data_IF_827378669643
#
_entry.id   IF_827378669643
#
_cell.length_a   1.000
_cell.length_b   1.000
_cell.length_c   1.000
_cell.angle_alpha   90.00
_cell.angle_beta   90.00
_cell.angle_gamma   90.00
#
_symmetry.space_group_name_H-M   'P 1'
#
loop_
_entity.id
_entity.type
_entity.pdbx_description
1 polymer ?
#
# COMPACT_ATOMS: atom_id res chain seq x y z
N UNK A 1 11.61 -90.95 103.86
CA UNK A 1 11.16 -90.10 103.53
C UNK A 1 10.32 -90.09 102.41
N UNK A 2 8.82 -89.91 102.58
CA UNK A 2 7.81 -90.31 101.57
C UNK A 2 7.95 -89.80 100.49
N UNK A 3 7.53 -90.56 99.25
CA UNK A 3 7.77 -90.06 97.67
C UNK A 3 5.72 -89.17 97.81
N UNK A 4 6.07 -87.66 97.12
CA UNK A 4 4.91 -87.00 96.64
C UNK A 4 3.99 -87.88 95.92
N UNK A 5 2.45 -87.98 96.37
CA UNK A 5 1.52 -88.52 95.60
C UNK A 5 1.65 -87.84 94.15
N UNK A 6 0.71 -89.67 93.36
CA UNK A 6 0.97 -89.20 92.10
C UNK A 6 0.71 -87.89 91.46
N UNK A 7 -0.59 -87.16 91.93
CA UNK A 7 -1.14 -86.47 91.59
C UNK A 7 -0.58 -84.97 91.22
N UNK A 8 0.26 -84.69 92.56
CA UNK A 8 1.35 -83.60 92.25
C UNK A 8 2.48 -83.63 91.47
N UNK A 9 3.58 -84.80 91.41
CA UNK A 9 4.22 -85.15 90.17
C UNK A 9 3.50 -84.78 88.96
N UNK A 10 2.37 -85.46 87.99
CA UNK A 10 1.40 -85.50 87.01
C UNK A 10 1.66 -83.43 86.45
N UNK A 11 1.07 -82.86 87.49
CA UNK A 11 1.12 -81.39 87.83
C UNK A 11 2.44 -80.74 87.60
N UNK A 12 3.20 -81.07 88.34
CA UNK A 12 4.54 -81.00 88.40
C UNK A 12 5.55 -81.08 86.70
N UNK A 13 4.88 -82.05 85.72
CA UNK A 13 5.27 -82.37 84.91
C UNK A 13 5.07 -81.42 83.79
N UNK A 14 3.05 -81.28 83.71
CA UNK A 14 2.29 -80.40 82.78
C UNK A 14 2.92 -78.87 83.25
N UNK A 15 3.67 -78.28 83.93
CA UNK A 15 4.42 -77.05 84.49
C UNK A 15 5.65 -77.29 84.15
N UNK A 16 6.55 -77.98 84.18
CA UNK A 16 7.72 -78.12 83.09
C UNK A 16 7.54 -77.70 81.73
N UNK A 17 6.88 -78.55 81.23
CA UNK A 17 6.25 -78.66 79.76
C UNK A 17 5.79 -77.47 80.04
N UNK A 18 5.34 -76.96 80.40
CA UNK A 18 4.68 -75.53 80.10
C UNK A 18 5.35 -74.73 79.84
N UNK A 19 6.32 -74.34 80.96
CA UNK A 19 7.14 -73.62 81.01
C UNK A 19 8.21 -73.63 79.90
N UNK A 20 8.86 -74.87 79.82
CA UNK A 20 9.47 -75.39 78.49
C UNK A 20 9.35 -75.12 77.49
N UNK A 21 8.31 -74.76 76.69
CA UNK A 21 6.91 -74.39 75.66
C UNK A 21 7.28 -72.77 75.85
N UNK A 22 6.96 -71.98 77.30
CA UNK A 22 7.10 -70.71 77.01
C UNK A 22 8.51 -70.38 76.54
N UNK A 23 9.57 -71.26 77.23
CA UNK A 23 10.68 -70.93 76.56
C UNK A 23 11.11 -70.56 75.61
N UNK A 24 10.79 -71.81 74.64
CA UNK A 24 10.92 -71.93 73.26
C UNK A 24 10.42 -70.52 72.41
N UNK A 25 9.26 -70.87 73.05
CA UNK A 25 8.19 -69.57 72.48
C UNK A 25 8.52 -67.74 72.78
N UNK A 26 9.11 -67.96 73.79
CA UNK A 26 10.38 -66.40 74.46
C UNK A 26 11.49 -66.52 73.23
N UNK A 27 11.99 -67.62 72.45
CA UNK A 27 13.35 -67.74 72.06
C UNK A 27 12.92 -66.89 70.49
N UNK A 28 11.58 -67.74 69.92
CA UNK A 28 11.25 -67.30 68.95
C UNK A 28 10.86 -66.21 68.81
N UNK A 29 10.26 -65.69 69.71
CA UNK A 29 9.70 -63.95 69.73
C UNK A 29 10.80 -63.04 69.48
N UNK A 30 12.01 -63.06 70.64
CA UNK A 30 13.04 -62.83 70.37
C UNK A 30 14.25 -62.75 69.24
N UNK A 31 14.24 -63.93 68.41
CA UNK A 31 14.71 -64.41 67.28
C UNK A 31 13.87 -63.06 66.51
N UNK A 32 12.75 -63.26 66.38
CA UNK A 32 11.85 -62.98 64.91
C UNK A 32 12.02 -61.14 65.16
N UNK A 33 12.05 -60.61 66.53
CA UNK A 33 12.41 -59.24 66.96
C UNK A 33 13.48 -58.53 66.03
N UNK A 34 14.92 -59.51 66.16
CA UNK A 34 15.83 -59.18 66.10
C UNK A 34 15.88 -59.54 64.35
N UNK A 35 15.48 -60.07 63.57
CA UNK A 35 15.66 -60.20 62.65
C UNK A 35 14.46 -59.16 61.82
N UNK A 36 13.64 -58.86 62.24
CA UNK A 36 12.62 -57.50 62.02
C UNK A 36 13.33 -56.14 61.99
N UNK A 37 13.73 -55.88 63.34
CA UNK A 37 14.93 -55.01 63.75
C UNK A 37 15.94 -54.42 62.44
N UNK A 38 16.41 -55.41 62.14
CA UNK A 38 17.75 -55.84 61.13
C UNK A 38 17.37 -55.50 59.58
N UNK A 39 16.00 -56.00 59.43
CA UNK A 39 15.17 -55.75 58.24
C UNK A 39 14.87 -54.30 58.36
N UNK A 40 14.05 -53.82 59.06
CA UNK A 40 13.73 -52.22 59.31
C UNK A 40 14.93 -51.12 59.16
N UNK A 41 15.86 -51.60 59.74
CA UNK A 41 17.10 -50.80 59.95
C UNK A 41 18.20 -50.68 58.03
N UNK A 42 17.84 -51.34 57.16
CA UNK A 42 18.27 -52.08 56.06
C UNK A 42 17.22 -51.03 55.02
N UNK A 43 16.00 -51.64 55.37
CA UNK A 43 15.03 -50.79 54.27
C UNK A 43 15.25 -49.30 54.57
N UNK A 44 15.55 -48.85 55.76
CA UNK A 44 15.45 -47.04 56.18
C UNK A 44 16.29 -47.17 55.49
N UNK A 45 18.07 -47.23 55.49
CA UNK A 45 18.94 -46.81 54.75
C UNK A 45 18.92 -46.86 53.34
N UNK A 46 18.56 -47.70 52.81
CA UNK A 46 18.02 -47.77 51.51
C UNK A 46 17.07 -46.96 50.83
N UNK A 47 16.01 -46.43 51.54
CA UNK A 47 14.81 -45.75 51.19
C UNK A 47 15.18 -44.52 51.68
N UNK A 48 15.98 -44.35 52.43
CA UNK A 48 16.38 -42.88 52.63
C UNK A 48 17.65 -42.18 51.86
N UNK A 49 18.39 -42.90 51.17
CA UNK A 49 19.32 -42.98 50.14
C UNK A 49 18.42 -42.44 48.59
N UNK A 50 17.65 -43.81 48.62
CA UNK A 50 16.37 -43.41 47.17
C UNK A 50 15.69 -42.08 47.35
N UNK A 51 15.45 -41.52 48.79
CA UNK A 51 14.65 -40.55 48.69
C UNK A 51 15.74 -39.32 49.08
N UNK A 52 16.84 -39.48 48.94
CA UNK A 52 18.20 -38.37 48.98
C UNK A 52 18.56 -37.80 47.43
N UNK A 53 17.72 -38.73 46.66
CA UNK A 53 17.95 -38.77 45.06
C UNK A 53 18.67 -39.55 44.40
N UNK A 54 19.32 -39.96 45.22
CA UNK A 54 20.70 -42.00 45.10
C UNK A 54 19.70 -43.12 44.99
N UNK A 55 19.49 -43.03 43.51
CA UNK A 55 18.34 -43.93 43.19
C UNK A 55 19.22 -45.18 42.52
N UNK A 56 20.97 -44.93 42.52
CA UNK A 56 21.75 -46.35 42.04
C UNK A 56 21.88 -46.86 43.11
N UNK A 57 21.54 -46.89 44.64
CA UNK A 57 21.14 -47.95 45.46
C UNK A 57 20.97 -49.79 45.07
N UNK A 58 21.66 -50.69 45.39
CA UNK A 58 21.96 -51.90 45.51
C UNK A 58 20.70 -52.51 46.28
N UNK A 59 19.81 -53.21 46.42
CA UNK A 59 19.08 -54.16 47.39
C UNK A 59 19.93 -55.53 47.44
N UNK A 60 20.56 -56.14 48.33
CA UNK A 60 21.19 -56.61 48.53
C UNK A 60 19.93 -57.57 49.36
N UNK A 61 19.53 -58.77 48.18
CA UNK A 61 18.31 -59.28 49.44
C UNK A 61 19.18 -60.56 50.22
N UNK A 62 20.63 -61.21 50.33
CA UNK A 62 20.93 -61.72 50.40
C UNK A 62 21.19 -61.41 52.67
N UNK A 63 21.14 -60.59 52.56
CA UNK A 63 21.49 -59.96 54.19
C UNK A 63 19.91 -59.88 54.82
N UNK A 64 18.62 -59.96 54.29
CA UNK A 64 17.46 -59.89 54.63
C UNK A 64 16.92 -61.34 54.71
N UNK A 65 16.37 -61.34 56.27
CA UNK A 65 15.65 -62.76 56.54
C UNK A 65 14.18 -62.91 55.27
N UNK A 66 14.08 -64.33 55.35
CA UNK A 66 13.30 -65.00 54.21
C UNK A 66 12.25 -64.28 53.85
N UNK A 67 11.66 -63.81 55.22
CA UNK A 67 10.07 -64.10 55.82
C UNK A 67 10.07 -61.99 55.08
N UNK A 68 11.18 -61.33 54.92
CA UNK A 68 10.93 -60.00 54.06
C UNK A 68 11.59 -59.71 52.93
N UNK A 69 12.48 -60.68 52.35
CA UNK A 69 12.69 -60.57 51.11
C UNK A 69 11.40 -59.80 50.30
N UNK A 70 10.36 -60.73 50.42
CA UNK A 70 9.08 -59.86 49.09
C UNK A 70 9.08 -58.25 48.98
N UNK A 71 9.28 -57.58 50.50
CA UNK A 71 9.44 -56.39 50.77
C UNK A 71 10.18 -55.78 50.08
N UNK A 72 11.45 -56.41 50.44
CA UNK A 72 13.26 -55.54 49.43
C UNK A 72 12.43 -56.17 48.36
N UNK A 73 12.02 -56.73 47.44
CA UNK A 73 11.62 -57.09 45.74
C UNK A 73 10.64 -55.76 45.67
N UNK A 74 9.65 -55.76 46.36
CA UNK A 74 8.72 -54.70 46.04
C UNK A 74 9.61 -52.94 46.37
N UNK A 75 10.67 -52.83 46.82
CA UNK A 75 11.18 -51.37 47.07
C UNK A 75 12.27 -51.56 46.41
N UNK A 76 12.97 -52.58 45.89
CA UNK A 76 13.45 -52.58 44.65
C UNK A 76 13.18 -52.13 43.21
N UNK A 77 12.03 -52.46 43.11
CA UNK A 77 11.10 -52.47 42.04
C UNK A 77 10.85 -50.85 42.26
N UNK A 78 10.54 -50.55 43.11
CA UNK A 78 9.61 -48.55 43.35
C UNK A 78 11.11 -48.53 42.87
N UNK A 79 11.92 -48.66 43.15
CA UNK A 79 13.69 -47.24 42.89
C UNK A 79 13.65 -47.40 41.77
N UNK A 80 14.05 -48.96 41.04
CA UNK A 80 13.99 -48.78 39.68
C UNK A 80 12.58 -48.38 38.63
N UNK A 81 11.59 -48.13 38.84
CA UNK A 81 10.75 -47.57 38.19
C UNK A 81 10.68 -45.80 38.46
N UNK A 82 11.65 -45.74 39.70
CA UNK A 82 11.45 -44.17 39.33
C UNK A 82 12.63 -44.12 39.01
N UNK A 83 13.72 -44.69 38.92
CA UNK A 83 14.93 -44.30 38.26
C UNK A 83 14.84 -44.19 37.37
N UNK A 84 13.88 -44.83 36.04
CA UNK A 84 13.52 -45.06 35.19
C UNK A 84 12.65 -43.70 34.81
N UNK A 85 11.50 -43.05 35.53
CA UNK A 85 10.96 -42.15 35.15
C UNK A 85 11.99 -40.78 35.55
N UNK A 86 12.85 -40.65 36.50
CA UNK A 86 13.59 -39.60 36.60
C UNK A 86 14.62 -39.23 35.05
N UNK A 87 14.87 -40.58 35.05
CA UNK A 87 15.49 -40.70 33.79
C UNK A 87 14.93 -39.99 32.50
N UNK A 88 13.87 -40.26 32.04
CA UNK A 88 12.51 -40.16 31.30
C UNK A 88 12.62 -38.16 31.56
N UNK A 89 12.24 -37.80 32.36
CA UNK A 89 11.99 -36.77 32.85
C UNK A 89 13.32 -35.71 32.56
N UNK A 90 15.15 -36.17 32.95
CA UNK A 90 15.71 -35.23 32.77
C UNK A 90 15.87 -35.07 30.99
N UNK A 91 15.28 -36.90 30.29
CA UNK A 91 15.77 -36.79 28.77
C UNK A 91 14.52 -35.70 28.08
N UNK A 92 13.49 -35.38 28.62
CA UNK A 92 12.23 -34.68 28.38
C UNK A 92 12.92 -33.26 28.69
N UNK A 93 13.31 -32.97 29.46
CA UNK A 93 13.46 -31.38 29.90
C UNK A 93 14.80 -31.07 28.68
N UNK A 94 15.74 -32.06 28.27
CA UNK A 94 16.68 -31.62 27.48
C UNK A 94 16.14 -31.61 26.30
N UNK A 95 15.35 -32.23 25.81
CA UNK A 95 14.53 -31.87 24.56
C UNK A 95 13.87 -30.63 24.19
N UNK A 96 13.34 -30.61 25.92
CA UNK A 96 12.50 -29.07 25.34
C UNK A 96 13.41 -28.01 25.53
N UNK A 97 14.21 -28.15 26.01
CA UNK A 97 15.34 -26.89 26.17
C UNK A 97 16.14 -26.70 24.84
N UNK A 98 16.01 -27.87 23.92
CA UNK A 98 17.21 -27.97 22.65
C UNK A 98 16.20 -26.63 21.79
N UNK A 99 14.98 -27.28 21.66
CA UNK A 99 13.63 -26.99 20.93
C UNK A 99 13.66 -25.28 21.46
N UNK A 100 13.28 -25.13 23.04
CA UNK A 100 13.02 -23.63 23.08
C UNK A 100 14.49 -22.93 22.59
N UNK A 101 15.97 -23.18 22.53
CA UNK A 101 17.22 -22.57 21.97
C UNK A 101 16.39 -22.30 20.43
N UNK A 102 16.38 -23.33 19.03
CA UNK A 102 16.30 -23.29 18.10
C UNK A 102 14.89 -22.48 17.81
N UNK A 103 13.83 -22.25 18.56
CA UNK A 103 12.52 -21.44 18.56
C UNK A 103 13.24 -20.35 18.33
N UNK A 104 14.07 -19.73 20.01
CA UNK A 104 14.61 -18.35 20.07
C UNK A 104 15.26 -17.90 19.20
N UNK A 105 16.20 -18.69 18.41
CA UNK A 105 17.16 -18.22 17.25
C UNK A 105 16.55 -18.00 16.31
N UNK A 106 15.35 -18.55 15.98
CA UNK A 106 14.28 -18.40 14.99
C UNK A 106 14.00 -17.43 14.70
N UNK A 107 13.26 -17.14 16.10
CA UNK A 107 12.57 -15.63 16.15
C UNK A 107 13.51 -14.57 16.38
N UNK A 108 14.32 -14.68 16.55
CA UNK A 108 15.86 -13.67 17.06
C UNK A 108 15.95 -13.01 15.03
N UNK A 109 16.41 -14.52 14.52
CA UNK A 109 16.35 -14.09 12.92
C UNK A 109 15.51 -13.02 12.55
N UNK A 110 13.93 -13.76 12.61
CA UNK A 110 12.63 -13.17 11.70
C UNK A 110 13.00 -11.52 12.44
N UNK A 111 13.04 -11.52 13.74
CA UNK A 111 13.07 -9.99 14.11
C UNK A 111 14.18 -9.41 13.66
N UNK A 112 14.78 -9.42 12.71
CA UNK A 112 15.93 -8.67 11.83
C UNK A 112 15.58 -8.91 10.55
N UNK A 113 14.61 -9.58 10.27
CA UNK A 113 14.50 -9.60 9.02
C UNK A 113 13.84 -10.82 8.20
N UNK A 114 15.06 -11.37 8.72
CA UNK A 114 15.14 -13.32 8.17
C UNK A 114 14.34 -14.11 8.01
N UNK A 115 13.14 -13.60 7.67
CA UNK A 115 11.84 -14.79 7.62
C UNK A 115 11.80 -15.84 6.78
N UNK A 116 13.10 -16.22 6.27
CA UNK A 116 12.89 -17.65 5.09
C UNK A 116 13.64 -18.56 6.12
N UNK A 117 13.57 -18.47 7.42
CA UNK A 117 14.18 -19.60 8.04
C UNK A 117 12.88 -20.72 8.63
N UNK A 118 13.16 -21.94 8.44
CA UNK A 118 12.44 -22.85 9.35
C UNK A 118 12.82 -23.28 9.88
N UNK A 119 12.43 -23.80 10.76
CA UNK A 119 12.60 -25.18 12.30
C UNK A 119 11.86 -26.69 11.85
N UNK A 120 12.99 -27.38 12.05
CA UNK A 120 12.94 -28.69 11.63
C UNK A 120 12.09 -29.46 12.69
N UNK A 121 11.24 -30.60 12.57
CA UNK A 121 10.92 -31.33 13.71
C UNK A 121 11.79 -32.20 14.07
N UNK A 122 12.36 -32.44 15.31
CA UNK A 122 13.31 -33.67 15.62
C UNK A 122 12.61 -34.60 16.25
N UNK A 123 11.75 -35.02 16.64
CA UNK A 123 10.81 -36.28 16.39
C UNK A 123 9.68 -36.13 15.66
N UNK A 124 9.34 -37.63 15.29
CA UNK A 124 8.52 -37.51 14.28
C UNK A 124 7.07 -37.65 14.08
N UNK A 125 7.18 -38.07 15.50
CA UNK A 125 5.62 -37.85 16.50
C UNK A 125 5.01 -36.55 16.79
N UNK A 126 3.92 -36.70 15.99
CA UNK A 126 2.71 -35.38 16.78
C UNK A 126 2.83 -35.12 18.30
N UNK A 127 3.83 -34.14 18.69
CA UNK A 127 3.99 -33.66 19.95
C UNK A 127 3.58 -32.37 19.98
N UNK A 128 3.37 -31.71 21.28
CA UNK A 128 3.10 -30.58 21.57
C UNK A 128 4.45 -29.39 20.47
N UNK A 129 5.26 -29.98 20.94
CA UNK A 129 6.74 -29.20 20.15
C UNK A 129 6.32 -29.04 18.54
N UNK A 130 6.14 -30.54 18.23
CA UNK A 130 5.90 -30.39 16.91
C UNK A 130 4.75 -29.22 16.00
N UNK A 131 3.77 -28.97 16.41
CA UNK A 131 2.44 -28.08 16.79
C UNK A 131 2.84 -26.60 16.68
N UNK A 132 3.81 -26.51 17.41
CA UNK A 132 4.68 -25.15 18.11
C UNK A 132 5.69 -24.64 16.65
N UNK A 133 6.81 -25.69 15.70
CA UNK A 133 7.21 -25.33 15.17
C UNK A 133 6.48 -25.24 13.93
N UNK A 134 5.20 -26.11 13.77
CA UNK A 134 4.44 -25.76 12.51
C UNK A 134 4.07 -24.46 12.36
N UNK A 135 3.47 -24.05 13.83
CA UNK A 135 3.06 -22.90 13.76
C UNK A 135 3.51 -21.53 13.62
N UNK A 136 4.82 -21.85 14.14
CA UNK A 136 6.08 -20.59 13.68
C UNK A 136 6.73 -20.87 12.38
N UNK A 137 6.56 -21.98 11.70
CA UNK A 137 6.72 -22.36 10.68
C UNK A 137 5.68 -21.46 8.96
N UNK A 138 4.36 -21.58 9.89
CA UNK A 138 3.55 -20.59 9.07
C UNK A 138 3.17 -19.14 9.68
N UNK A 139 3.86 -18.78 10.53
CA UNK A 139 3.82 -17.50 11.20
C UNK A 139 4.46 -16.91 10.11
N UNK A 140 5.60 -17.43 9.55
CA UNK A 140 7.27 -16.82 9.24
C UNK A 140 6.97 -16.72 7.50
N UNK A 141 5.93 -18.15 6.59
CA UNK A 141 5.36 -18.10 5.64
C UNK A 141 4.86 -16.86 5.29
N UNK A 142 3.50 -16.49 5.80
CA UNK A 142 2.79 -15.18 6.05
C UNK A 142 3.61 -14.32 6.20
N UNK A 143 4.27 -13.73 6.93
CA UNK A 143 4.87 -12.72 7.39
C UNK A 143 5.93 -12.22 5.42
N UNK A 144 6.55 -13.86 4.95
CA UNK A 144 6.96 -13.61 3.60
C UNK A 144 6.14 -12.97 2.66
N UNK A 145 5.23 -13.74 2.69
CA UNK A 145 3.60 -13.13 1.71
C UNK A 145 3.80 -11.60 1.92
N UNK A 146 3.52 -11.76 3.34
CA UNK A 146 3.02 -9.61 3.29
C UNK A 146 4.50 -9.13 3.24
N UNK A 147 5.28 -9.26 3.24
CA UNK A 147 6.58 -8.80 2.71
C UNK A 147 7.00 -8.56 1.17
N UNK A 148 7.21 -9.63 0.56
CA UNK A 148 6.63 -9.58 -1.01
C UNK A 148 5.83 -9.12 -1.54
N UNK A 149 4.36 -8.77 -0.95
CA UNK A 149 3.03 -8.12 -1.16
C UNK A 149 3.11 -6.46 -0.94
N UNK A 150 3.99 -6.29 -0.17
CA UNK A 150 5.12 -4.56 0.05
C UNK A 150 5.82 -4.18 -0.90
N UNK A 151 6.72 -5.19 -1.34
CA UNK A 151 7.50 -5.51 -2.07
C UNK A 151 6.92 -5.06 -3.53
N UNK A 152 6.14 -5.44 -4.01
CA UNK A 152 5.59 -5.78 -5.23
C UNK A 152 4.54 -4.16 -5.36
N UNK A 153 3.82 -3.96 -4.44
CA UNK A 153 3.48 -2.58 -4.30
C UNK A 153 4.29 -1.02 -4.32
N UNK A 154 5.23 -1.78 -3.70
CA UNK A 154 6.11 -0.29 -3.91
C UNK A 154 6.98 -0.06 -5.20
N UNK A 155 7.70 -1.44 -5.86
CA UNK A 155 7.25 -1.22 -7.19
C UNK A 155 6.96 -0.73 -8.31
N UNK A 156 5.56 -0.52 -8.15
CA UNK A 156 3.98 0.12 -8.96
C UNK A 156 4.13 1.02 -8.51
N UNK A 157 4.75 1.50 -7.56
CA UNK A 157 4.30 2.67 -6.97
C UNK A 157 5.85 3.54 -7.28
N UNK A 158 6.92 3.16 -7.30
CA UNK A 158 8.06 3.38 -7.94
C UNK A 158 7.68 3.77 -9.45
N UNK A 159 7.50 3.03 -10.61
CA UNK A 159 7.17 3.15 -11.30
C UNK A 159 5.76 4.16 -11.67
N UNK A 160 4.48 3.89 -11.26
CA UNK A 160 3.36 5.41 -11.37
C UNK A 160 4.72 6.69 -10.86
N UNK A 161 5.46 6.66 -10.17
CA UNK A 161 5.81 8.13 -9.81
C UNK A 161 7.05 8.58 -11.30
N UNK A 162 7.02 7.62 -11.69
CA UNK A 162 8.21 7.68 -12.84
C UNK A 162 7.45 8.37 -13.85
N UNK A 163 6.18 7.51 -14.38
CA UNK A 163 5.36 7.77 -15.23
C UNK A 163 4.87 9.43 -15.13
N UNK A 164 4.75 9.62 -13.81
CA UNK A 164 4.24 10.59 -13.43
C UNK A 164 4.99 12.20 -13.82
N UNK A 165 5.94 11.69 -13.20
CA UNK A 165 7.43 12.50 -13.55
C UNK A 165 7.87 12.81 -15.12
N UNK A 166 7.62 11.95 -15.95
CA UNK A 166 7.71 12.29 -17.54
C UNK A 166 6.15 13.26 -17.82
N UNK A 167 5.36 12.66 -17.54
CA UNK A 167 3.98 13.49 -17.31
C UNK A 167 3.75 15.17 -17.20
N UNK A 168 4.65 15.00 -16.28
CA UNK A 168 5.13 16.61 -15.43
C UNK A 168 6.11 17.25 -16.23
N UNK A 169 6.92 16.85 -16.94
CA UNK A 169 7.88 17.25 -17.59
C UNK A 169 7.31 17.42 -19.35
N UNK A 170 6.32 16.42 -19.40
CA UNK A 170 6.01 17.19 -21.08
C UNK A 170 4.80 18.17 -20.69
N UNK A 171 4.24 18.37 -19.61
CA UNK A 171 3.03 19.33 -19.22
C UNK A 171 4.42 20.83 -19.47
N UNK A 172 5.24 21.06 -18.55
CA UNK A 172 6.08 21.82 -18.82
C UNK A 172 6.45 22.68 -20.21
N UNK A 173 6.80 21.75 -20.83
CA UNK A 173 7.17 21.14 -22.27
C UNK A 173 6.05 22.08 -22.98
N UNK A 174 4.49 21.61 -23.21
CA UNK A 174 3.65 22.65 -23.25
C UNK A 174 3.04 23.51 -23.07
N UNK A 175 3.63 23.84 -21.46
CA UNK A 175 3.09 25.08 -21.07
C UNK A 175 3.95 26.16 -22.00
N UNK A 176 5.57 25.57 -21.40
CA UNK A 176 6.21 26.57 -22.28
C UNK A 176 5.66 26.93 -24.11
N UNK A 177 5.19 26.45 -24.82
CA UNK A 177 4.81 26.16 -26.22
C UNK A 177 3.56 27.08 -26.05
N UNK A 178 2.57 26.95 -25.04
CA UNK A 178 1.14 27.49 -24.96
C UNK A 178 1.88 28.94 -24.74
N UNK A 179 2.46 29.53 -23.79
CA UNK A 179 3.14 30.96 -23.44
C UNK A 179 3.67 31.88 -24.57
N UNK A 180 4.50 31.13 -24.99
CA UNK A 180 5.56 31.45 -26.46
C UNK A 180 4.11 31.65 -27.74
N UNK A 181 2.99 30.78 -27.82
CA UNK A 181 1.70 31.36 -29.24
C UNK A 181 1.25 31.91 -28.01
N UNK A 182 1.19 32.58 -27.17
CA UNK A 182 0.03 33.41 -25.92
C UNK A 182 1.07 34.47 -26.60
N UNK A 183 2.39 35.33 -26.67
CA UNK A 183 2.98 36.10 -26.73
C UNK A 183 2.81 36.34 -28.63
N UNK A 184 2.85 35.39 -29.55
CA UNK A 184 2.56 35.34 -30.60
C UNK A 184 1.32 36.40 -31.13
N UNK A 185 0.21 35.65 -30.15
CA UNK A 185 -1.08 36.46 -30.55
C UNK A 185 -0.92 37.81 -30.04
N UNK A 186 -0.49 37.76 -28.93
CA UNK A 186 -0.49 39.41 -27.83
C UNK A 186 0.26 39.94 -29.63
N UNK A 187 1.35 39.69 -29.90
CA UNK A 187 1.96 40.45 -30.88
C UNK A 187 1.25 40.71 -32.49
N UNK A 188 0.43 39.61 -32.55
CA UNK A 188 -0.20 40.02 -33.59
C UNK A 188 -1.67 40.59 -34.07
N UNK A 189 -2.35 40.77 -32.00
CA UNK A 189 -3.21 41.27 -31.57
C UNK A 189 -3.31 42.69 -32.00
N UNK A 190 -1.66 43.00 -31.38
CA UNK A 190 -1.33 44.43 -31.05
C UNK A 190 -0.99 45.12 -32.58
N UNK A 191 -0.42 44.34 -33.83
CA UNK A 191 -0.45 44.63 -35.30
C UNK A 191 -1.47 45.09 -35.77
N UNK A 192 -2.48 44.12 -35.63
CA UNK A 192 -4.13 43.80 -36.22
C UNK A 192 -4.53 45.43 -35.45
N UNK A 193 -4.42 45.52 -34.24
CA UNK A 193 -4.84 46.94 -33.69
C UNK A 193 -4.19 48.42 -34.05
N UNK A 194 -2.60 48.20 -34.51
CA UNK A 194 -2.13 49.45 -35.12
C UNK A 194 -2.84 49.59 -36.87
N UNK A 195 -2.87 47.79 -37.56
CA UNK A 195 -3.85 48.41 -38.85
C UNK A 195 -5.23 48.96 -39.02
N UNK A 196 -5.92 48.34 -38.04
CA UNK A 196 -7.25 48.78 -37.94
C UNK A 196 -7.25 49.92 -37.95
N UNK A 197 -6.65 51.07 -36.70
CA UNK A 197 -6.24 52.43 -36.56
C UNK A 197 -6.22 52.96 -37.49
N UNK A 198 -5.33 52.31 -38.42
CA UNK A 198 -4.59 53.59 -39.67
C UNK A 198 -5.57 53.25 -40.58
N UNK A 199 -6.07 52.34 -40.72
CA UNK A 199 -7.11 51.71 -42.08
C UNK A 199 -8.47 52.66 -41.39
N UNK A 200 -9.02 53.18 -40.28
CA UNK A 200 -9.68 54.03 -39.25
C UNK A 200 -9.26 55.34 -40.20
N UNK A 201 -7.92 56.02 -40.11
CA UNK A 201 -7.54 57.58 -39.89
C UNK A 201 -7.62 57.47 -42.21
N UNK A 202 -7.64 56.60 -42.82
CA UNK A 202 -7.67 55.78 -44.50
C UNK A 202 -9.30 56.52 -44.70
N UNK A 203 -10.01 56.00 -43.99
CA UNK A 203 -11.53 55.85 -44.19
C UNK A 203 -12.08 57.06 -43.63
N UNK A 204 -11.66 58.05 -42.63
CA UNK A 204 -11.79 59.58 -42.30
C UNK A 204 -11.33 60.43 -43.70
N UNK A 205 -9.89 60.17 -43.94
CA UNK A 205 -9.39 61.22 -45.01
C UNK A 205 -10.27 60.78 -46.54
N UNK A 206 -10.57 59.85 -46.82
CA UNK A 206 -11.48 59.39 -47.67
C UNK A 206 -12.89 59.88 -47.30
N UNK A 207 -13.39 60.33 -46.34
CA UNK A 207 -14.94 60.62 -46.00
C UNK A 207 -14.68 62.15 -46.31
N UNK A 208 -13.87 62.36 -46.37
CA UNK A 208 -13.59 64.21 -46.38
C UNK A 208 -12.92 64.41 -47.87
N UNK A 209 -12.54 63.53 -48.37
CA UNK A 209 -12.71 63.54 -50.32
C UNK A 209 -13.72 63.74 -50.78
N UNK A 210 -14.96 62.48 -50.11
CA UNK A 210 -16.09 62.40 -50.56
C UNK A 210 -16.97 63.36 -50.80
N UNK A 211 -16.87 64.33 -49.35
CA UNK A 211 -17.45 65.01 -48.97
C UNK A 211 -17.07 66.92 -50.36
N UNK A 212 -15.70 66.95 -50.69
CA UNK A 212 -14.96 67.92 -51.37
C UNK A 212 -15.80 68.02 -52.42
N UNK A 213 -15.30 66.35 -52.90
CA UNK A 213 -16.27 66.04 -54.37
C UNK A 213 -17.74 66.23 -54.43
N UNK A 214 -18.35 65.81 -53.81
CA UNK A 214 -19.56 66.02 -53.87
C UNK A 214 -19.97 67.34 -53.71
N UNK A 215 -19.72 68.49 -53.00
CA UNK A 215 -19.57 69.79 -53.07
C UNK A 215 -19.52 70.67 -54.21
N UNK A 216 -17.97 69.79 -54.85
CA UNK A 216 -17.46 69.99 -56.03
C UNK A 216 -18.78 69.72 -57.20
N UNK A 217 -19.41 68.72 -57.34
CA UNK A 217 -20.35 67.88 -58.02
C UNK A 217 -21.61 68.95 -57.94
N UNK A 218 -22.07 69.44 -57.35
CA UNK A 218 -23.06 69.93 -56.81
C UNK A 218 -23.17 71.10 -57.76
N UNK A 219 -21.59 72.02 -56.93
CA UNK A 219 -21.76 73.35 -57.92
C UNK A 219 -21.06 73.27 -59.39
N UNK A 220 -20.64 72.22 -59.68
CA UNK A 220 -20.81 71.88 -61.34
C UNK A 220 -21.93 71.81 -62.24
N UNK A 221 -23.15 71.05 -61.29
CA UNK A 221 -24.38 70.56 -61.59
C UNK A 221 -25.16 72.22 -61.83
N UNK A 222 -24.99 73.21 -60.41
CA UNK A 222 -25.51 74.39 -60.48
C UNK A 222 -25.01 75.41 -62.01
N UNK A 223 -23.92 75.25 -61.88
CA UNK A 223 -23.41 75.54 -63.24
C UNK A 223 -23.62 75.29 -65.06
N UNK A 224 -23.14 74.43 -64.75
CA UNK A 224 -24.29 73.67 -66.10
C UNK A 224 -25.36 73.98 -66.13
N UNK A 225 -26.42 74.09 -65.27
CA UNK A 225 -27.12 74.46 -65.51
C UNK A 225 -27.87 76.02 -65.51
N UNK A 226 -27.08 76.82 -65.06
CA UNK A 226 -26.69 78.18 -65.67
C UNK A 226 -26.24 78.25 -66.74
N UNK A 227 -24.86 77.93 -67.23
CA UNK A 227 -24.72 77.45 -68.91
C UNK A 227 -26.31 77.37 -69.61
N UNK A 228 -26.73 76.05 -69.02
CA UNK A 228 -27.58 75.74 -70.46
C UNK A 228 -28.62 76.73 -70.46
N UNK A 229 -29.60 77.66 -69.10
CA UNK A 229 -30.17 78.81 -69.51
C UNK A 229 -29.39 79.90 -70.01
N UNK A 230 -28.25 80.65 -69.85
CA UNK A 230 -27.29 81.58 -70.68
C UNK A 230 -27.34 80.56 -72.33
N UNK A 231 -27.63 79.41 -72.88
CA UNK A 231 -27.36 79.18 -74.26
C UNK A 231 -28.40 79.13 -74.66
N UNK A 232 -29.41 78.78 -74.01
CA UNK A 232 -30.98 78.93 -74.35
C UNK A 232 -31.63 80.76 -74.38
N UNK A 233 -30.98 81.61 -73.32
CA UNK A 233 -31.39 82.98 -73.86
C UNK A 233 -30.16 83.38 -75.48
N UNK A 234 -29.55 82.79 -74.91
CA UNK A 234 -28.37 82.85 -76.44
C UNK A 234 -28.84 82.88 -77.68
N UNK A 235 -29.60 81.60 -78.03
CA UNK A 235 -30.26 80.90 -79.01
C UNK A 235 -31.63 82.10 -79.13
N UNK A 236 -32.00 82.11 -78.19
CA UNK A 236 -33.56 83.16 -78.58
C UNK A 236 -33.20 84.25 -79.19
N UNK A 237 -31.65 85.21 -78.45
CA UNK A 237 -31.67 86.17 -78.99
C UNK A 237 -30.94 86.01 -80.63
N UNK A 238 -30.15 85.04 -81.02
CA UNK A 238 -29.64 84.81 -82.42
C UNK A 238 -31.20 84.64 -83.00
N UNK A 239 -32.07 84.02 -82.34
CA UNK A 239 -32.95 83.60 -83.43
C UNK A 239 -33.63 84.85 -83.74
N UNK A 240 -33.83 85.64 -82.54
CA UNK A 240 -34.50 87.27 -82.62
C UNK A 240 -33.30 88.22 -83.88
N UNK A 241 -31.99 88.03 -83.73
CA UNK A 241 -31.29 88.93 -84.55
C UNK A 241 -31.46 88.25 -86.29
N UNK A 242 -31.64 86.90 -85.98
CA UNK A 242 -31.52 85.64 -87.58
C UNK A 242 -33.03 86.84 -88.47
N UNK A 243 -34.03 86.27 -87.04
CA UNK A 243 -35.70 87.00 -87.98
C UNK A 243 -35.05 88.59 -87.78
N UNK A 244 -34.48 89.73 -87.75
CA UNK A 244 -34.11 90.99 -87.85
C UNK A 244 -33.40 91.31 -89.12
N UNK A 245 -32.22 90.19 -89.10
CA UNK A 245 -31.66 90.37 -90.68
C UNK A 245 -32.43 90.23 -91.47
N UNK A 246 -33.47 89.23 -91.36
CA UNK A 246 -34.30 88.26 -92.67
C UNK A 246 -35.41 89.89 -93.28
N UNK A 247 -35.29 90.55 -92.15
CA UNK A 247 -36.40 91.66 -92.00
C UNK A 247 -35.59 92.62 -92.91
N UNK A 248 -34.35 92.92 -92.35
CA UNK A 248 -33.41 93.68 -93.00
C UNK A 248 -32.96 93.58 -94.64
N UNK A 249 -33.19 91.95 -94.68
CA UNK A 249 -32.53 91.82 -95.93
C UNK A 249 -33.92 91.99 -97.14
N UNK A 250 -35.05 91.85 -97.23
CA UNK A 250 -36.64 91.86 -97.22
C UNK A 250 -36.90 93.46 -97.66
N UNK A 251 -35.88 94.39 -96.46
CA UNK A 251 -36.45 95.47 -96.66
C UNK A 251 -35.42 96.56 -97.51
N UNK A 252 -34.00 95.63 -97.66
CA UNK A 252 -32.79 96.19 -98.75
C UNK A 252 -33.25 95.54 -99.90
N UNK A 253 -33.96 94.38 -100.09
CA UNK A 253 -34.69 94.02 -101.37
C UNK A 253 -36.25 94.75 -101.72
N UNK A 254 -36.24 95.30 -101.48
CA UNK A 254 -37.66 95.97 -101.25
C UNK A 254 -37.37 97.54 -101.72
N UNK A 255 -36.11 98.02 -100.80
CA UNK A 255 -35.14 98.89 -101.55
C UNK A 255 -34.96 99.29 -102.75
N UNK A 256 -34.11 98.19 -102.95
CA UNK A 256 -33.88 97.94 -104.50
C UNK A 256 -34.49 97.50 -105.31
N UNK A 257 -35.62 97.34 -104.87
CA UNK A 257 -36.68 97.31 -106.22
C UNK A 257 -37.42 98.59 -106.48
N UNK A 258 -37.50 99.11 -105.05
CA UNK A 258 -38.04 100.78 -105.16
C UNK A 258 -37.07 101.24 -105.72
N UNK A 259 -35.74 101.41 -106.01
CA UNK A 259 -35.23 102.30 -106.78
C UNK A 259 -34.96 101.75 -107.86
N UNK A 260 -34.99 100.60 -108.41
CA UNK A 260 -35.01 99.97 -109.88
C UNK A 260 -36.88 100.55 -110.45
N UNK A 261 -37.87 100.98 -109.53
CA UNK A 261 -39.06 101.45 -110.15
C UNK A 261 -38.88 103.02 -110.10
N UNK A 262 -37.64 103.85 -109.62
CA UNK A 262 -37.29 105.24 -109.61
C UNK A 262 -36.59 106.03 -110.35
N UNK A 263 -35.57 104.54 -111.25
CA UNK A 263 -34.64 105.14 -112.22
C UNK A 263 -34.81 103.90 -113.46
N UNK A 264 -36.25 104.66 -114.24
CA UNK A 264 -36.66 103.70 -115.62
C UNK A 264 -35.74 104.17 -116.98
N UNK A 265 -34.56 105.20 -116.27
CA UNK A 265 -33.49 105.60 -117.49
C UNK A 265 -31.93 105.62 -117.27
N UNK A 266 -31.74 104.31 -116.86
CA UNK A 266 -30.21 103.37 -116.62
C UNK A 266 -29.99 102.38 -116.76
N UNK A 267 -30.63 101.76 -117.89
CA UNK A 267 -30.67 100.13 -118.71
C UNK A 267 -30.55 99.27 -118.13
#
# INVERSE_FOLDING_TARGET
MSSLPDAYRFMGDIINDTIGGIGEMTKMIRDREKDLSSAVSYFGGVLSAAAGGDLSVKLDLEVIPDEYKPIGEDIGSMISATREREQKIKETGEYLQRNAEKIKDAMNKASEGYISVRLERERTKDDVMSEIIDSINLLLENLGKIIDGIKESMQKTVKESEEGSESVSQMNSGMQQISSLAQQIAGGSENLSKIAVSAQRELKASIEIFKALSKASNFSGEKTNEMVKMAEKLSEEAENVGTGMETMTKEIESVILQMDQKDPQRR
#
